data_IF_571915945891
#
_entry.id   IF_571915945891
#
_cell.length_a   1.000
_cell.length_b   1.000
_cell.length_c   1.000
_cell.angle_alpha   90.00
_cell.angle_beta   90.00
_cell.angle_gamma   90.00
#
_symmetry.space_group_name_H-M   'P 1'
#
loop_
_entity.id
_entity.type
_entity.pdbx_description
1 polymer ?
#
# COMPACT_ATOMS: atom_id res chain seq x y z
N UNK A 1 6.19 7.79 6.76
CA UNK A 1 6.04 6.59 7.76
C UNK A 1 4.74 6.51 8.37
N UNK A 2 4.07 6.15 8.91
CA UNK A 2 2.75 5.21 9.71
C UNK A 2 2.78 5.87 10.72
N UNK A 3 1.61 6.54 11.67
CA UNK A 3 2.00 6.68 13.04
C UNK A 3 1.87 5.46 13.85
N UNK A 4 3.19 5.61 14.51
CA UNK A 4 3.45 4.37 15.44
C UNK A 4 2.15 3.52 16.21
N UNK A 5 0.77 4.39 16.49
CA UNK A 5 -0.19 3.90 17.36
C UNK A 5 -0.83 2.78 15.82
N UNK A 6 -1.25 3.19 14.65
CA UNK A 6 -1.80 2.34 13.76
C UNK A 6 -0.93 1.08 14.03
N UNK A 7 0.37 0.89 14.29
CA UNK A 7 0.54 -0.51 14.75
C UNK A 7 0.01 -1.49 15.54
N UNK A 8 -0.55 -0.60 16.53
CA UNK A 8 -1.14 -0.77 17.29
C UNK A 8 -3.06 -1.59 17.03
N UNK A 9 -3.25 -1.13 15.99
CA UNK A 9 -4.78 -1.11 15.65
C UNK A 9 -4.31 -2.42 14.83
N UNK A 10 -3.57 -2.60 14.16
CA UNK A 10 -3.22 -4.16 13.34
C UNK A 10 -3.42 -5.17 14.30
N UNK A 11 -2.96 -4.70 15.76
CA UNK A 11 -3.76 -6.05 16.62
C UNK A 11 -4.62 -6.29 17.22
N UNK A 12 -5.25 -5.76 16.66
CA UNK A 12 -7.36 -5.79 16.54
C UNK A 12 -7.49 -6.41 16.06
N UNK A 13 -7.33 -7.26 14.52
CA UNK A 13 -7.39 -7.95 13.84
C UNK A 13 -7.08 -9.35 14.26
N UNK A 14 -7.78 -10.52 13.96
CA UNK A 14 -7.23 -12.02 13.77
C UNK A 14 -6.32 -11.90 13.08
N UNK A 15 -5.29 -13.05 13.07
CA UNK A 15 -4.06 -13.17 12.05
C UNK A 15 -4.63 -13.88 11.23
N UNK A 16 -5.90 -14.57 10.66
CA UNK A 16 -6.53 -15.45 9.44
C UNK A 16 -8.07 -14.46 8.89
N UNK A 17 -7.82 -13.36 9.77
CA UNK A 17 -8.51 -12.24 8.85
C UNK A 17 -8.10 -12.31 7.39
N UNK A 18 -9.28 -11.34 6.11
CA UNK A 18 -8.49 -11.81 5.19
C UNK A 18 -7.45 -10.32 4.52
N UNK A 19 -6.54 -10.21 4.27
CA UNK A 19 -5.71 -8.98 4.07
C UNK A 19 -6.89 -7.63 3.40
N UNK A 20 -7.53 -7.93 2.92
CA UNK A 20 -8.28 -6.79 2.08
C UNK A 20 -9.21 -6.36 3.20
N UNK A 21 -9.50 -6.42 4.16
CA UNK A 21 -10.29 -6.47 4.88
C UNK A 21 -9.81 -5.77 6.22
N UNK A 22 -8.56 -5.93 6.35
CA UNK A 22 -7.34 -5.65 7.47
C UNK A 22 -7.16 -4.15 6.53
N UNK A 23 -7.05 -3.85 5.43
CA UNK A 23 -7.00 -2.68 4.79
C UNK A 23 -7.23 -1.79 4.64
N UNK A 24 -8.44 -2.64 4.29
CA UNK A 24 -10.21 -1.47 4.72
C UNK A 24 -10.29 -0.77 6.28
N UNK A 25 -9.95 -1.14 6.96
CA UNK A 25 -9.86 -1.09 8.38
C UNK A 25 -8.58 -0.35 8.79
N UNK A 26 -7.93 -0.71 8.38
CA UNK A 26 -6.45 0.39 8.80
C UNK A 26 -6.65 1.98 7.47
N UNK A 27 -6.78 1.31 6.22
CA UNK A 27 -7.29 2.97 5.74
C UNK A 27 -8.42 3.76 6.09
N UNK A 28 -9.52 2.85 6.92
CA UNK A 28 -10.41 3.78 7.78
C UNK A 28 -10.26 4.15 8.98
N UNK A 29 -9.10 3.89 9.76
CA UNK A 29 -8.69 4.49 10.89
C UNK A 29 -7.81 5.73 10.76
N UNK A 30 -7.60 5.81 9.16
CA UNK A 30 -5.91 7.43 8.63
C UNK A 30 -6.35 8.18 9.21
N UNK A 31 -8.06 8.50 9.29
CA UNK A 31 -9.28 9.77 9.55
C UNK A 31 -8.88 10.24 10.65
N UNK A 32 -8.77 9.18 11.78
CA UNK A 32 -8.37 9.54 12.94
C UNK A 32 -7.03 10.02 13.37
N UNK A 33 -5.89 10.00 12.47
CA UNK A 33 -4.76 10.21 13.18
C UNK A 33 -4.27 11.43 12.01
N UNK A 34 -5.09 12.04 10.68
CA UNK A 34 -4.76 12.56 10.11
C UNK A 34 -5.89 13.86 9.66
N UNK A 35 -6.01 14.74 10.65
CA UNK A 35 -7.62 15.68 10.67
C UNK A 35 -6.86 16.90 9.57
N UNK A 36 -5.96 17.07 8.78
CA UNK A 36 -5.92 17.99 8.06
C UNK A 36 -6.16 17.36 6.64
N UNK A 37 -6.40 16.90 6.45
CA UNK A 37 -7.26 16.33 5.24
C UNK A 37 -8.69 14.98 4.89
N UNK A 38 -9.28 15.70 6.17
CA UNK A 38 -10.49 14.79 5.96
C UNK A 38 -11.80 15.54 5.35
N UNK A 39 -11.89 16.80 4.83
CA UNK A 39 -12.38 17.92 4.17
C UNK A 39 -12.41 17.53 2.63
N UNK A 40 -13.48 16.44 2.37
CA UNK A 40 -13.41 16.18 0.64
C UNK A 40 -13.80 17.23 0.01
N UNK A 41 -14.51 18.73 0.66
CA UNK A 41 -14.63 20.00 0.00
C UNK A 41 -13.84 20.61 -0.42
N UNK A 42 -12.59 20.86 0.13
CA UNK A 42 -11.71 21.83 0.02
C UNK A 42 -10.26 20.90 -0.41
N UNK A 43 -10.27 21.71 -1.56
CA UNK A 43 -8.79 20.85 -2.93
C UNK A 43 -8.13 20.64 -2.72
N UNK A 44 -7.50 21.75 -1.54
CA UNK A 44 -5.91 21.18 -1.08
C UNK A 44 -6.02 20.19 -0.25
N UNK A 45 -7.25 20.03 1.10
CA UNK A 45 -7.30 18.80 1.63
C UNK A 45 -7.33 17.37 1.17
N UNK A 46 -8.09 17.71 -0.14
CA UNK A 46 -8.15 16.68 -1.19
C UNK A 46 -6.81 15.88 -1.85
N UNK A 47 -6.23 16.89 -2.10
CA UNK A 47 -4.99 16.79 -3.15
C UNK A 47 -4.16 16.17 -1.50
N UNK A 48 -3.84 16.25 -0.12
CA UNK A 48 -3.32 16.16 0.48
C UNK A 48 -3.58 15.00 1.00
N UNK A 49 -4.88 14.33 0.75
CA UNK A 49 -5.25 13.23 1.52
C UNK A 49 -5.04 11.99 -0.01
N UNK A 50 -4.87 12.40 -0.93
CA UNK A 50 -4.50 11.20 -2.33
C UNK A 50 -3.31 10.95 -2.40
N UNK A 51 -2.51 12.04 -2.21
CA UNK A 51 -0.57 11.98 -2.11
C UNK A 51 -0.56 10.98 -1.23
N UNK A 52 -1.00 11.39 0.27
CA UNK A 52 -0.74 10.74 1.90
C UNK A 52 -1.38 9.05 1.85
N UNK A 53 -2.24 8.93 1.00
CA UNK A 53 -2.76 7.40 0.56
C UNK A 53 -2.15 6.88 -0.55
N UNK A 54 -1.74 7.16 -1.40
CA UNK A 54 -0.60 6.97 -2.11
C UNK A 54 1.14 6.23 -1.66
N UNK A 55 1.14 7.28 -0.97
CA UNK A 55 2.88 6.88 -0.31
C UNK A 55 2.07 6.19 1.00
N UNK A 56 1.64 5.81 1.48
CA UNK A 56 0.90 4.98 3.11
C UNK A 56 0.75 3.54 2.51
N UNK A 57 -0.21 3.17 1.24
CA UNK A 57 -0.40 2.12 1.11
C UNK A 57 0.58 0.79 0.77
N UNK A 58 1.81 1.21 0.62
CA UNK A 58 2.59 -0.35 0.01
C UNK A 58 3.19 -0.74 1.78
N UNK A 59 2.96 0.50 2.81
CA UNK A 59 3.10 0.04 4.07
C UNK A 59 2.25 -0.34 4.40
N UNK A 60 0.97 0.30 4.75
CA UNK A 60 0.21 -1.05 5.21
C UNK A 60 -0.44 -1.99 4.36
N UNK A 61 -0.03 -2.52 3.23
CA UNK A 61 -0.08 -3.71 2.60
C UNK A 61 0.79 -4.67 3.01
N UNK A 62 1.99 -4.26 3.00
CA UNK A 62 3.15 -5.07 3.40
C UNK A 62 3.06 -5.26 5.09
N UNK A 63 2.69 -4.46 5.70
CA UNK A 63 2.70 -4.90 7.66
C UNK A 63 1.22 -5.44 7.25
N UNK A 64 0.00 -5.55 6.55
CA UNK A 64 -0.97 -6.65 6.45
C UNK A 64 -0.55 -7.60 6.34
N UNK A 65 0.25 -7.86 4.89
CA UNK A 65 0.51 -9.44 4.85
C UNK A 65 2.09 -9.92 6.26
N UNK A 66 3.04 -8.98 6.58
CA UNK A 66 3.93 -9.38 7.62
C UNK A 66 3.04 -9.74 9.32
N UNK A 67 1.95 -9.31 9.19
CA UNK A 67 0.83 -9.11 10.10
C UNK A 67 0.18 -10.75 10.35
N UNK A 68 -0.02 -11.39 8.77
CA UNK A 68 -0.97 -12.35 8.70
C UNK A 68 0.05 -13.94 8.74
N UNK A 69 1.49 -13.18 8.30
CA UNK A 69 2.42 -14.34 8.09
C UNK A 69 3.23 -14.32 9.58
N UNK A 70 2.79 -13.38 10.99
CA UNK A 70 3.46 -13.78 12.09
C UNK A 70 4.58 -12.80 12.16
N UNK A 71 5.43 -12.36 10.80
CA UNK A 71 6.70 -11.17 11.33
C UNK A 71 6.39 -10.57 11.58
N UNK A 72 7.52 -9.59 11.92
CA UNK A 72 7.43 -7.94 12.58
C UNK A 72 7.36 -7.46 11.20
N UNK A 73 6.85 -6.14 11.51
CA UNK A 73 6.85 -5.04 10.49
C UNK A 73 8.10 -4.59 10.38
N UNK A 74 8.23 -3.69 9.16
CA UNK A 74 9.48 -3.56 8.22
C UNK A 74 9.05 -2.11 7.87
N UNK A 75 10.09 -0.94 8.32
CA UNK A 75 9.88 0.37 7.81
C UNK A 75 10.71 1.00 6.65
N UNK A 76 9.93 1.78 5.95
CA UNK A 76 10.68 1.97 4.73
C UNK A 76 11.74 3.00 4.56
N UNK A 77 12.84 2.81 3.93
CA UNK A 77 13.80 3.50 3.68
C UNK A 77 13.95 4.76 3.03
N UNK A 78 14.35 5.82 2.82
CA UNK A 78 13.95 6.64 2.78
C UNK A 78 15.06 6.94 1.16
N UNK A 79 15.67 6.18 1.06
CA UNK A 79 16.72 5.85 -0.28
C UNK A 79 16.24 4.51 -1.23
N UNK A 80 15.26 4.59 -0.76
CA UNK A 80 14.73 2.92 -1.80
C UNK A 80 13.88 3.92 -2.87
N UNK A 81 13.46 3.94 -3.80
CA UNK A 81 12.14 3.76 -4.29
C UNK A 81 10.99 2.79 -4.08
N UNK A 82 9.60 3.54 -4.47
CA UNK A 82 8.25 2.76 -4.18
C UNK A 82 7.91 1.24 -4.54
N UNK A 83 8.61 0.92 -6.00
CA UNK A 83 8.67 -0.66 -5.65
C UNK A 83 9.32 -1.53 -5.09
N UNK A 84 10.58 -0.91 -4.46
CA UNK A 84 11.90 -1.59 -3.82
C UNK A 84 11.19 -1.47 -2.74
N UNK A 85 11.04 -0.44 -2.00
CA UNK A 85 10.17 -0.49 -0.32
C UNK A 85 9.02 -1.17 -0.27
N UNK A 86 8.41 -1.33 -1.41
CA UNK A 86 6.95 -2.21 -0.79
C UNK A 86 7.96 -3.66 -0.54
N UNK A 87 8.77 -4.37 -1.96
CA UNK A 87 9.55 -5.59 -1.35
C UNK A 87 9.76 -5.87 -0.46
N UNK A 88 10.88 -4.80 0.16
CA UNK A 88 11.61 -5.27 0.91
C UNK A 88 10.72 -4.97 2.33
N UNK A 89 9.66 -3.92 2.14
CA UNK A 89 8.83 -4.43 3.69
C UNK A 89 8.19 -5.64 4.44
N UNK A 90 7.31 -6.44 2.41
CA UNK A 90 7.32 -7.83 2.14
C UNK A 90 7.93 -8.56 2.92
N UNK A 91 9.43 -8.45 2.06
CA UNK A 91 10.39 -10.33 2.49
C UNK A 91 11.39 -9.79 3.10
N UNK A 92 12.14 -8.51 3.59
CA UNK A 92 12.61 -8.16 5.01
C UNK A 92 12.51 -8.96 6.30
N UNK A 93 13.54 -9.98 6.42
CA UNK A 93 13.43 -10.30 8.03
C UNK A 93 14.39 -9.23 8.45
N UNK A 94 14.25 -9.81 10.06
CA UNK A 94 15.55 -9.29 11.10
C UNK A 94 16.90 -9.47 10.76
N UNK A 95 16.72 -11.09 10.57
CA UNK A 95 18.09 -12.42 10.38
C UNK A 95 18.81 -11.73 9.62
N UNK A 96 18.53 -11.83 8.56
CA UNK A 96 19.76 -11.10 7.51
C UNK A 96 19.25 -9.51 6.48
N UNK A 97 20.05 -9.14 5.87
CA UNK A 97 20.13 -7.79 5.11
C UNK A 97 19.08 -8.21 3.43
N UNK A 98 18.15 -7.77 3.61
CA UNK A 98 17.39 -7.63 2.44
C UNK A 98 18.37 -7.23 0.97
N UNK A 99 18.42 -8.01 0.60
CA UNK A 99 19.35 -7.28 -1.43
C UNK A 99 17.94 -6.97 -2.10
N UNK A 100 17.66 -5.58 -2.48
CA UNK A 100 16.22 -5.90 -3.55
C UNK A 100 17.27 -6.15 -5.25
N UNK A 101 16.29 -7.14 -5.40
CA UNK A 101 16.43 -7.54 -6.88
C UNK A 101 15.78 -6.73 -7.88
N UNK A 102 16.97 -6.12 -8.69
CA UNK A 102 16.41 -4.40 -9.88
C UNK A 102 15.35 -5.05 -10.75
N UNK A 103 15.34 -6.39 -10.91
CA UNK A 103 14.52 -7.28 -11.76
C UNK A 103 12.79 -6.76 -11.17
N UNK A 104 12.73 -7.92 -10.27
CA UNK A 104 11.78 -7.96 -9.28
C UNK A 104 11.30 -6.35 -8.68
N UNK A 105 11.78 -5.58 -8.74
CA UNK A 105 11.43 -3.99 -8.09
C UNK A 105 10.97 -3.22 -9.82
N UNK A 106 11.52 -3.57 -10.83
CA UNK A 106 10.79 -2.63 -12.18
C UNK A 106 10.17 -3.61 -12.65
N UNK A 107 9.55 -4.83 -12.01
CA UNK A 107 8.10 -5.74 -12.47
C UNK A 107 7.60 -5.16 -11.68
N UNK A 108 7.62 -4.64 -10.28
CA UNK A 108 6.37 -4.23 -9.76
C UNK A 108 6.32 -2.95 -9.86
N UNK A 109 7.25 -1.94 -10.26
CA UNK A 109 6.90 -0.83 -10.51
C UNK A 109 5.88 -0.45 -11.79
N UNK A 110 6.31 -1.25 -12.95
CA UNK A 110 4.82 -1.49 -14.08
C UNK A 110 3.81 -2.50 -13.65
N UNK A 111 3.49 -2.90 -12.61
CA UNK A 111 2.40 -3.47 -12.23
C UNK A 111 1.63 -2.26 -11.08
N UNK A 112 2.26 -1.76 -10.78
CA UNK A 112 1.61 -0.59 -9.62
C UNK A 112 1.13 0.22 -11.01
N UNK A 113 1.95 0.77 -11.86
CA UNK A 113 1.60 1.64 -13.16
C UNK A 113 0.31 0.56 -13.72
N UNK A 114 -0.15 -0.17 -13.96
CA UNK A 114 -0.64 -0.79 -14.78
C UNK A 114 -2.23 -0.97 -13.70
N UNK A 115 -2.33 -1.14 -12.58
CA UNK A 115 -2.93 -0.89 -11.70
C UNK A 115 -3.45 0.37 -11.48
N UNK A 116 -2.75 1.72 -11.63
CA UNK A 116 -3.32 2.79 -11.92
C UNK A 116 -4.28 3.41 -12.58
N UNK A 117 -3.75 2.56 -13.76
CA UNK A 117 -4.63 2.85 -14.96
C UNK A 117 -6.09 2.14 -15.36
N UNK A 118 -6.77 3.56 -14.79
CA UNK A 118 -8.74 2.88 -14.80
C UNK A 118 -9.40 3.16 -15.89
N UNK A 119 -8.32 3.77 -17.43
CA UNK A 119 -9.35 4.58 -18.21
C UNK A 119 -10.19 3.78 -18.93
N UNK A 120 -10.05 2.37 -18.98
CA UNK A 120 -10.75 1.29 -19.72
C UNK A 120 -10.82 -0.05 -18.60
N UNK A 121 -12.11 -0.25 -18.62
CA UNK A 121 -12.87 -1.63 -17.69
C UNK A 121 -11.64 -2.13 -18.83
N UNK A 122 -12.10 -3.85 -18.34
CA UNK A 122 -12.08 -5.54 -18.99
C UNK A 122 -13.34 -5.47 -20.14
N UNK A 123 -14.25 -5.13 -20.05
CA UNK A 123 -15.44 -4.91 -20.88
C UNK A 123 -15.18 -4.49 -21.96
N UNK A 124 -15.12 -2.77 -22.15
CA UNK A 124 -14.39 -1.58 -23.09
C UNK A 124 -13.41 -2.30 -24.25
N UNK A 125 -12.17 -3.00 -22.93
CA UNK A 125 -10.94 -3.32 -23.92
C UNK A 125 -11.14 -4.25 -24.69
N UNK A 126 -11.79 -5.21 -24.44
CA UNK A 126 -12.32 -6.42 -24.87
C UNK A 126 -13.36 -6.47 -26.26
N UNK A 127 -14.13 -5.24 -26.32
CA UNK A 127 -14.87 -4.81 -27.42
C UNK A 127 -14.63 -4.54 -28.16
N UNK A 128 -13.59 -3.45 -27.94
CA UNK A 128 -12.44 -2.51 -29.11
C UNK A 128 -11.84 -3.85 -29.78
N UNK A 129 -10.65 -4.92 -29.02
CA UNK A 129 -10.01 -5.79 -29.28
C UNK A 129 -10.82 -6.31 -30.63
N UNK A 130 -12.20 -7.13 -30.47
CA UNK A 130 -13.21 -7.62 -30.69
C UNK A 130 -14.00 -6.93 -31.86
N UNK A 131 -13.89 -6.00 -32.15
CA UNK A 131 -14.44 -4.98 -32.83
C UNK A 131 -13.36 -4.68 -34.26
N UNK A 132 -11.79 -4.48 -33.72
CA UNK A 132 -10.78 -3.97 -34.78
C UNK A 132 -10.29 -5.53 -35.43
#
# INVERSE_FOLDING_TARGET
>A
MLHEQMMYFFRGFRRDAHPMAVMTGVVGAMSAFYHDSTDITDPWQREVASIRLIAKMPTIAAMAYKYTIGQPFVYPLNNLDYASNFLRMCFAVPAEEYQVNPILSRAMDRIFTLHADHEQNASTSTVRLASS
#
